data_IF_161348043526
#
_entry.id   IF_161348043526
#
_cell.length_a   1.000
_cell.length_b   1.000
_cell.length_c   1.000
_cell.angle_alpha   90.00
_cell.angle_beta   90.00
_cell.angle_gamma   90.00
#
_symmetry.space_group_name_H-M   'P 1'
#
loop_
_entity.id
_entity.type
_entity.pdbx_description
1 polymer ?
#
# COMPACT_ATOMS: atom_id res chain seq x y z
N UNK A 1 -20.56 11.14 -5.77
CA UNK A 1 -19.79 10.26 -6.72
C UNK A 1 -19.19 11.47 -7.65
N UNK A 2 -18.04 11.37 -7.66
CA UNK A 2 -17.51 12.24 -8.90
C UNK A 2 -16.51 11.45 -9.91
N UNK A 3 -15.65 11.96 -10.84
CA UNK A 3 -15.20 11.55 -11.88
C UNK A 3 -13.99 10.69 -10.81
N UNK A 4 -13.31 11.70 -10.14
CA UNK A 4 -12.48 11.43 -9.29
C UNK A 4 -12.65 10.21 -8.24
N UNK A 5 -13.63 10.25 -7.71
CA UNK A 5 -14.48 9.34 -6.40
C UNK A 5 -15.69 8.82 -7.16
N UNK A 6 -15.26 7.60 -7.60
CA UNK A 6 -16.46 6.70 -8.48
C UNK A 6 -17.42 5.87 -7.55
N UNK A 7 -16.74 5.23 -6.24
CA UNK A 7 -17.89 4.40 -5.21
C UNK A 7 -18.21 5.65 -4.63
N UNK A 8 -19.51 5.49 -3.93
CA UNK A 8 -20.30 5.75 -3.07
C UNK A 8 -19.52 5.06 -1.80
N UNK A 9 -18.81 6.71 -0.97
CA UNK A 9 -18.70 5.76 0.23
C UNK A 9 -17.18 5.25 0.03
N UNK A 10 -16.08 5.57 -0.69
CA UNK A 10 -14.91 4.85 -1.04
C UNK A 10 -13.95 4.82 0.11
N UNK A 11 -14.10 3.51 1.17
CA UNK A 11 -13.63 3.51 2.07
C UNK A 11 -12.14 2.54 2.18
N UNK A 12 -12.03 2.03 0.80
CA UNK A 12 -10.85 1.32 0.99
C UNK A 12 -10.22 1.84 -0.12
N UNK A 13 -10.05 3.09 -0.61
CA UNK A 13 -9.45 3.90 -1.45
C UNK A 13 -8.80 3.62 -2.64
N UNK A 14 -8.41 4.32 -3.84
CA UNK A 14 -7.81 4.33 -4.87
C UNK A 14 -6.59 4.73 -5.22
N UNK A 15 -6.18 4.44 -6.54
CA UNK A 15 -4.90 5.09 -6.92
C UNK A 15 -5.09 5.98 -8.49
N UNK A 16 -5.07 6.91 -8.70
CA UNK A 16 -4.90 7.98 -9.81
C UNK A 16 -3.72 7.58 -10.48
N UNK A 17 -3.78 7.66 -12.06
CA UNK A 17 -2.42 7.20 -12.84
C UNK A 17 -2.81 9.07 -13.20
N UNK A 18 -1.85 10.03 -13.78
CA UNK A 18 -2.11 10.91 -13.85
C UNK A 18 -0.82 11.14 -15.40
N UNK A 19 -1.04 11.12 -16.49
CA UNK A 19 -0.31 12.05 -17.48
C UNK A 19 -0.01 12.95 -18.25
N UNK A 20 1.05 13.90 -18.02
CA UNK A 20 1.06 15.38 -19.02
C UNK A 20 1.23 15.65 -20.17
N UNK A 21 0.48 16.07 -20.51
CA UNK A 21 0.36 16.45 -21.93
C UNK A 21 1.39 16.28 -22.51
N UNK A 22 2.27 15.62 -23.88
CA UNK A 22 3.21 15.39 -24.21
C UNK A 22 4.17 15.62 -23.25
N UNK A 23 4.16 14.68 -22.83
CA UNK A 23 5.10 14.08 -21.38
C UNK A 23 5.55 14.95 -20.83
N UNK A 24 5.45 16.41 -20.32
CA UNK A 24 6.16 17.50 -20.23
C UNK A 24 6.08 18.32 -18.85
N UNK A 25 7.14 17.97 -18.05
CA UNK A 25 6.24 18.77 -16.66
C UNK A 25 5.73 20.34 -16.73
N UNK A 26 6.26 20.93 -17.79
CA UNK A 26 5.57 22.60 -18.32
C UNK A 26 3.77 22.37 -18.72
N UNK A 27 3.59 20.92 -18.89
CA UNK A 27 2.13 20.87 -19.24
C UNK A 27 1.02 21.58 -18.58
N UNK A 28 0.31 22.20 -18.94
CA UNK A 28 -1.14 22.86 -18.41
C UNK A 28 -2.39 21.95 -18.40
N UNK A 29 -2.28 21.11 -19.24
CA UNK A 29 -3.53 19.63 -18.93
C UNK A 29 -2.65 18.43 -18.83
N UNK A 30 -3.27 17.71 -18.32
CA UNK A 30 -2.91 15.83 -17.86
C UNK A 30 -3.92 15.18 -18.71
N UNK A 31 -3.97 13.92 -18.74
CA UNK A 31 -4.97 12.95 -18.79
C UNK A 31 -4.77 12.21 -17.59
N UNK A 32 -6.06 11.44 -16.80
CA UNK A 32 -6.33 10.64 -16.01
C UNK A 32 -6.63 9.76 -15.89
N UNK A 33 -6.61 8.80 -14.94
CA UNK A 33 -7.70 7.57 -15.08
C UNK A 33 -7.31 6.61 -13.49
N UNK A 34 -8.36 5.93 -12.86
CA UNK A 34 -8.93 5.30 -11.99
C UNK A 34 -7.31 4.17 -12.19
N UNK A 35 -6.74 4.35 -11.66
CA UNK A 35 -5.41 2.72 -11.82
C UNK A 35 -5.85 2.02 -11.18
N UNK A 36 -5.90 2.02 -10.06
CA UNK A 36 -6.00 1.22 -8.90
C UNK A 36 -7.43 1.09 -8.05
N UNK A 37 -8.67 0.54 -8.26
CA UNK A 37 -9.72 0.79 -6.85
C UNK A 37 -8.86 -0.34 -6.26
N UNK A 38 -9.18 -0.26 -4.61
CA UNK A 38 -8.62 -0.47 -3.52
C UNK A 38 -9.68 -1.12 -2.96
N UNK A 39 -9.98 -2.37 -2.26
CA UNK A 39 -10.71 -3.66 -2.08
C UNK A 39 -10.62 -4.96 -2.51
N UNK A 40 -11.56 -5.70 -1.90
CA UNK A 40 -11.28 -7.24 -2.47
C UNK A 40 -12.45 -7.62 -3.14
N UNK A 41 -12.39 -7.70 -4.72
CA UNK A 41 -13.65 -8.26 -5.59
C UNK A 41 -14.24 -9.40 -4.87
N UNK A 42 -13.74 -10.59 -4.30
CA UNK A 42 -15.01 -11.73 -3.46
C UNK A 42 -15.48 -11.28 -2.26
N UNK A 43 -15.58 -9.71 -1.96
CA UNK A 43 -16.27 -9.26 -0.92
C UNK A 43 -17.81 -8.47 -1.61
N UNK A 44 -18.27 -8.47 -2.99
CA UNK A 44 -18.91 -7.76 -3.38
C UNK A 44 -20.27 -7.92 -2.94
N UNK A 45 -20.16 -8.67 -2.44
CA UNK A 45 -21.84 -9.30 -1.55
C UNK A 45 -22.35 -8.43 -0.07
N UNK A 46 -21.29 -7.29 -0.11
CA UNK A 46 -21.78 -6.59 1.50
C UNK A 46 -22.13 -5.43 1.36
N UNK A 47 -22.65 -4.68 0.23
CA UNK A 47 -22.88 -3.61 0.16
C UNK A 47 -22.68 -2.34 0.30
N UNK A 48 -21.14 -2.51 0.54
CA UNK A 48 -19.79 -1.03 0.95
C UNK A 48 -19.22 -0.57 -0.07
N UNK A 49 -19.34 -0.90 -1.10
CA UNK A 49 -18.22 -0.59 -2.12
C UNK A 49 -16.51 -1.48 -2.10
N UNK A 50 -17.16 -2.54 -1.57
CA UNK A 50 -15.82 -3.68 -1.19
C UNK A 50 -15.01 -3.96 -2.66
N UNK A 51 -15.38 -3.86 -3.52
CA UNK A 51 -15.07 -4.28 -5.04
C UNK A 51 -13.97 -3.33 -5.64
N UNK A 52 -12.69 -4.25 -5.31
CA UNK A 52 -11.54 -3.41 -5.74
C UNK A 52 -11.64 -4.25 -7.16
N UNK A 53 -10.74 -3.63 -8.02
CA UNK A 53 -9.89 -4.45 -9.08
C UNK A 53 -8.29 -4.82 -8.98
N UNK A 54 -8.17 -5.01 -8.40
CA UNK A 54 -6.50 -5.12 -8.23
C UNK A 54 -6.68 -7.38 -8.29
N UNK A 55 -5.77 -7.53 -9.33
CA UNK A 55 -5.12 -8.75 -9.93
C UNK A 55 -4.43 -9.10 -8.43
N UNK A 56 -4.63 -10.32 -7.95
CA UNK A 56 -3.63 -10.85 -7.25
C UNK A 56 -3.85 -10.91 -5.73
N UNK A 57 -3.10 -10.23 -4.82
CA UNK A 57 -3.14 -10.13 -3.34
C UNK A 57 -3.85 -8.63 -3.20
N UNK A 58 -5.15 -8.37 -2.30
CA UNK A 58 -5.97 -7.69 -2.30
C UNK A 58 -5.17 -6.55 -1.26
N UNK A 59 -5.87 -5.17 -1.66
CA UNK A 59 -5.17 -4.19 0.28
C UNK A 59 -6.24 -3.58 0.04
N UNK A 60 -6.44 -2.82 1.16
CA UNK A 60 -7.49 -1.44 1.72
C UNK A 60 -6.38 -0.26 1.89
N UNK A 61 -7.11 0.81 1.55
CA UNK A 61 -6.06 2.32 1.99
C UNK A 61 -4.79 2.41 1.67
N UNK A 62 -4.03 2.73 0.37
CA UNK A 62 -3.19 2.84 -0.22
C UNK A 62 -2.96 4.43 0.32
N UNK A 63 -2.07 4.07 0.66
CA UNK A 63 -1.47 5.32 1.61
C UNK A 63 -0.01 6.26 0.61
N UNK A 64 0.97 5.42 0.98
CA UNK A 64 2.39 5.81 0.47
C UNK A 64 2.68 4.51 -0.57
N UNK A 65 3.00 5.54 -2.04
CA UNK A 65 3.34 4.73 -3.32
C UNK A 65 4.75 5.30 -3.82
N UNK A 66 5.47 4.46 -4.63
CA UNK A 66 7.03 4.97 -4.97
C UNK A 66 6.99 3.98 -6.36
N UNK A 67 7.27 4.57 -7.38
CA UNK A 67 8.03 3.84 -8.48
C UNK A 67 9.31 3.91 -8.17
N UNK A 68 9.98 2.79 -8.29
CA UNK A 68 11.34 2.41 -8.60
C UNK A 68 11.91 2.74 -10.07
N UNK A 69 13.34 2.41 -9.67
CA UNK A 69 14.28 2.44 -10.98
C UNK A 69 13.91 1.59 -12.47
N UNK A 70 13.70 0.47 -11.95
CA UNK A 70 12.96 -0.41 -12.65
C UNK A 70 11.23 -0.29 -12.96
N UNK A 71 10.70 1.11 -12.88
CA UNK A 71 9.27 1.29 -13.13
C UNK A 71 8.51 0.18 -12.04
N UNK A 72 8.78 -0.63 -11.47
CA UNK A 72 7.54 -1.17 -10.17
C UNK A 72 7.19 -0.09 -9.53
N UNK A 73 5.78 -0.09 -9.16
CA UNK A 73 4.93 -0.19 -8.53
C UNK A 73 5.11 -0.63 -7.30
N UNK A 74 5.68 0.58 -5.91
CA UNK A 74 5.28 -0.10 -4.25
C UNK A 74 4.05 0.50 -3.75
N UNK A 75 3.73 0.17 -2.93
CA UNK A 75 2.01 0.53 -2.69
C UNK A 75 2.43 0.04 -0.60
N UNK A 76 1.49 0.95 -0.14
CA UNK A 76 2.10 1.02 1.26
C UNK A 76 0.46 1.44 1.80
N UNK A 77 0.24 0.58 2.86
CA UNK A 77 -1.61 0.59 3.63
C UNK A 77 -1.45 1.13 4.83
N UNK A 78 -2.39 2.28 4.73
CA UNK A 78 -2.36 2.58 6.48
C UNK A 78 -3.93 2.05 6.59
N UNK A 79 -4.32 1.00 6.54
CA UNK A 79 -5.71 0.91 7.37
C UNK A 79 -6.12 0.48 8.71
N UNK A 80 -7.26 0.79 9.26
CA UNK A 80 -7.58 0.42 10.90
C UNK A 80 -7.24 -1.09 10.82
N UNK A 81 -6.75 -1.52 12.06
CA UNK A 81 -6.58 -3.38 11.97
C UNK A 81 -7.32 -3.36 13.01
N UNK A 82 -7.95 -4.28 13.50
CA UNK A 82 -8.52 -4.67 15.14
C UNK A 82 -8.03 -4.95 16.16
N UNK A 83 -8.27 -4.25 16.95
CA UNK A 83 -7.17 -4.38 18.15
C UNK A 83 -6.81 -3.27 18.26
N UNK A 84 -6.57 -2.50 17.95
CA UNK A 84 -5.47 -0.70 17.79
C UNK A 84 -6.36 0.20 18.77
N UNK A 85 -6.35 0.05 20.00
CA UNK A 85 -6.88 0.89 21.09
C UNK A 85 -6.79 2.31 20.26
N UNK A 86 -8.03 3.18 19.79
CA UNK A 86 -7.98 4.24 19.42
C UNK A 86 -8.45 4.46 18.08
N UNK A 87 -8.30 3.61 17.58
CA UNK A 87 -9.36 3.52 16.15
C UNK A 87 -10.43 2.00 16.04
N UNK A 88 -11.77 2.72 16.17
CA UNK A 88 -12.50 1.09 15.81
C UNK A 88 -12.45 0.82 14.79
N UNK A 89 -11.90 -0.88 14.73
CA UNK A 89 -10.85 -0.99 13.56
C UNK A 89 -12.07 -1.93 13.08
N UNK A 90 -12.93 -1.31 11.61
CA UNK A 90 -13.73 -1.93 10.98
C UNK A 90 -13.85 -2.89 10.48
N UNK A 91 -14.64 -3.96 11.48
CA UNK A 91 -14.66 -5.45 10.54
C UNK A 91 -14.09 -6.18 9.29
N UNK A 92 -14.54 -4.69 8.04
CA UNK A 92 -14.38 -4.71 6.64
C UNK A 92 -12.79 -4.68 6.43
N UNK A 93 -11.88 -4.04 7.23
CA UNK A 93 -10.90 -4.00 7.17
C UNK A 93 -9.78 -5.25 7.30
N UNK A 94 -10.74 -6.08 8.48
CA UNK A 94 -10.30 -7.57 9.11
C UNK A 94 -9.74 -8.47 7.85
N UNK A 95 -10.83 -8.21 6.52
CA UNK A 95 -9.99 -9.11 5.35
C UNK A 95 -8.82 -9.16 4.82
N UNK A 96 -7.76 -7.90 5.42
CA UNK A 96 -7.00 -7.28 4.32
C UNK A 96 -5.71 -7.83 6.14
N UNK A 97 -6.10 -8.38 6.66
CA UNK A 97 -5.37 -8.18 7.90
C UNK A 97 -4.06 -7.13 8.45
N UNK A 98 -3.07 -7.30 8.61
CA UNK A 98 -2.41 -6.21 9.15
C UNK A 98 -1.72 -5.26 8.02
N UNK A 99 -1.20 -3.97 8.19
CA UNK A 99 -0.41 -2.94 7.02
C UNK A 99 0.43 -3.82 6.68
N UNK A 100 0.25 -3.64 5.20
CA UNK A 100 1.94 -4.13 4.54
C UNK A 100 2.47 -3.56 3.32
N UNK A 101 3.18 -3.98 3.14
CA UNK A 101 3.64 -3.23 1.42
C UNK A 101 3.70 -3.85 0.73
N UNK A 102 2.78 -3.70 -0.81
CA UNK A 102 2.83 -4.15 -1.97
C UNK A 102 3.53 -3.85 -3.31
N UNK A 103 4.06 -5.10 -3.84
CA UNK A 103 4.44 -4.35 -5.35
C UNK A 103 3.02 -4.78 -6.13
N UNK A 104 3.32 -3.80 -7.32
CA UNK A 104 2.10 -4.09 -8.53
C UNK A 104 3.24 -3.60 -9.59
N UNK A 105 2.35 -4.77 -10.41
CA UNK A 105 3.06 -4.88 -12.30
C UNK A 105 1.83 -3.48 -12.05
N UNK A 106 2.03 -2.68 -13.17
CA UNK A 106 1.25 -1.51 -14.08
C UNK A 106 1.18 -1.59 -14.93
N UNK A 107 1.17 -3.03 -15.74
CA UNK A 107 0.67 -3.38 -17.29
C UNK A 107 -0.37 -4.28 -16.55
N UNK A 108 -0.03 -4.83 -15.76
CA UNK A 108 -1.36 -6.22 -15.35
C UNK A 108 -2.10 -6.15 -14.30
N UNK A 109 -1.74 -4.95 -13.59
CA UNK A 109 -2.43 -4.97 -12.40
C UNK A 109 -2.00 -5.87 -11.23
N UNK A 110 -1.56 -7.26 -11.32
CA UNK A 110 -1.03 -7.50 -10.84
C UNK A 110 -0.17 -7.46 -9.47
N UNK A 111 -1.29 -7.53 -8.23
CA UNK A 111 0.01 -6.91 -7.11
C UNK A 111 0.32 -8.08 -6.05
N UNK A 112 1.25 -8.72 -5.39
CA UNK A 112 2.06 -8.91 -4.49
C UNK A 112 2.01 -8.76 -3.56
N UNK A 113 2.29 -9.30 -2.33
CA UNK A 113 2.06 -8.94 -1.06
C UNK A 113 3.85 -9.08 -0.51
N UNK A 114 4.17 -8.31 -0.28
CA UNK A 114 5.92 -8.52 0.01
C UNK A 114 6.56 -8.62 1.37
N UNK A 115 5.86 -7.16 1.92
CA UNK A 115 5.84 -6.82 3.54
C UNK A 115 4.90 -6.76 4.00
N UNK A 116 4.50 -7.59 5.80
CA UNK A 116 3.76 -7.36 6.49
C UNK A 116 4.00 -6.84 7.58
N UNK A 117 3.66 -5.72 7.77
CA UNK A 117 4.34 -4.84 9.36
C UNK A 117 3.30 -5.90 10.62
N UNK A 118 4.09 -5.32 12.02
CA UNK A 118 3.86 -5.50 12.99
C UNK A 118 2.28 -5.10 13.11
N UNK A 119 1.92 -5.54 14.40
CA UNK A 119 0.30 -5.28 14.91
C UNK A 119 -0.02 -3.59 15.19
N UNK A 120 -0.98 -2.90 14.86
CA UNK A 120 -1.40 -1.83 14.60
C UNK A 120 -0.35 -0.55 13.96
N UNK A 121 1.07 -0.95 13.34
CA UNK A 121 1.80 -0.24 12.60
C UNK A 121 1.05 -0.01 11.10
N UNK A 122 1.62 0.78 10.65
CA UNK A 122 1.52 1.85 9.33
C UNK A 122 2.37 1.39 8.68
N UNK A 123 2.66 0.89 7.42
CA UNK A 123 3.51 0.78 6.74
C UNK A 123 3.97 1.87 5.92
N UNK A 124 5.20 3.03 5.80
CA UNK A 124 5.54 4.42 5.46
C UNK A 124 7.01 4.64 4.83
N UNK A 125 7.17 4.94 4.09
CA UNK A 125 7.72 5.49 3.19
C UNK A 125 8.86 4.34 2.90
N UNK A 126 9.49 4.70 1.71
CA UNK A 126 10.63 3.72 0.61
C UNK A 126 11.99 4.82 0.75
N UNK A 127 13.10 4.10 0.77
CA UNK A 127 13.96 4.24 -0.04
C UNK A 127 15.17 3.36 -0.29
N UNK A 128 16.14 3.38 -0.99
CA UNK A 128 16.67 2.11 -1.30
C UNK A 128 17.99 3.03 -2.29
N UNK A 129 18.71 1.62 -1.96
CA UNK A 129 20.18 1.97 -3.04
C UNK A 129 19.92 1.65 -4.00
N UNK A 130 20.64 2.30 -4.75
CA UNK A 130 20.80 2.22 -6.42
C UNK A 130 21.37 1.20 -7.09
N UNK A 131 21.38 0.46 -6.39
CA UNK A 131 21.73 -0.85 -6.98
C UNK A 131 20.56 -1.98 -6.72
N UNK A 132 19.51 -1.24 -5.74
CA UNK A 132 18.24 -2.03 -5.26
C UNK A 132 18.26 -3.14 -4.45
N UNK A 133 19.80 -3.42 -4.19
CA UNK A 133 20.05 -4.64 -3.26
C UNK A 133 19.52 -4.18 -1.40
N UNK A 134 19.29 -3.05 -1.17
CA UNK A 134 18.65 -2.61 0.10
C UNK A 134 17.78 -1.84 -0.40
N UNK A 135 16.40 -1.86 0.74
CA UNK A 135 15.80 -0.95 1.28
C UNK A 135 15.29 -0.69 2.60
N UNK A 136 15.13 0.11 2.70
CA UNK A 136 14.61 0.86 3.99
C UNK A 136 13.04 1.38 3.80
N UNK A 137 12.60 0.79 4.98
CA UNK A 137 11.03 1.30 5.41
C UNK A 137 10.88 1.20 6.90
N UNK A 138 9.59 2.05 6.66
CA UNK A 138 9.56 2.74 8.09
C UNK A 138 8.25 1.84 8.46
N UNK A 139 8.15 1.53 9.70
CA UNK A 139 6.91 0.79 10.65
C UNK A 139 7.07 2.22 11.43
N UNK A 140 5.22 2.26 11.29
CA UNK A 140 5.14 4.02 11.98
C UNK A 140 3.88 3.52 13.29
N UNK A 141 4.23 3.84 14.53
CA UNK A 141 3.46 4.10 15.52
C UNK A 141 2.83 2.16 15.89
N UNK A 142 3.93 1.43 15.82
CA UNK A 142 3.40 0.02 16.03
C UNK A 142 2.69 0.06 17.58
N UNK A 143 1.61 -1.24 17.80
CA UNK A 143 1.39 -1.61 19.02
C UNK A 143 2.29 -3.09 19.72
N UNK A 144 1.95 -3.59 20.90
CA UNK A 144 2.31 -4.66 21.33
C UNK A 144 4.31 -4.71 21.35
N UNK A 145 4.47 -5.97 20.85
CA UNK A 145 6.16 -5.70 21.40
C UNK A 145 6.78 -5.54 20.16
N UNK A 146 7.06 -4.21 19.48
CA UNK A 146 7.83 -4.12 18.55
C UNK A 146 9.14 -2.93 19.11
N UNK A 147 10.00 -2.71 18.52
CA UNK A 147 10.86 -4.01 17.89
C UNK A 147 11.70 -4.88 18.46
N UNK A 148 11.77 -4.46 20.36
CA UNK A 148 12.19 -5.38 20.92
C UNK A 148 10.46 -6.06 22.05
N UNK A 149 10.66 -7.30 22.18
CA UNK A 149 9.94 -8.07 23.44
C UNK A 149 9.87 -7.62 24.62
N UNK A 150 8.87 -7.09 25.20
CA UNK A 150 8.90 -6.85 26.61
C UNK A 150 9.02 -5.67 26.69
N UNK A 151 9.62 -4.36 25.37
CA UNK A 151 9.63 -3.02 25.82
C UNK A 151 8.69 -2.27 25.23
N UNK A 152 8.28 -0.85 25.15
CA UNK A 152 7.18 0.09 25.21
C UNK A 152 7.29 -0.01 23.35
N UNK A 153 6.46 -0.26 22.87
CA UNK A 153 6.07 -0.22 21.18
C UNK A 153 6.59 1.51 20.82
N UNK A 154 7.27 1.36 19.52
CA UNK A 154 8.40 2.51 19.07
C UNK A 154 8.58 1.93 17.48
N UNK A 155 7.50 3.51 16.89
CA UNK A 155 8.24 3.43 15.36
C UNK A 155 9.85 3.59 14.75
N UNK A 156 10.24 2.72 14.38
CA UNK A 156 11.28 2.59 13.99
C UNK A 156 11.49 1.71 11.80
N UNK A 157 13.14 2.24 11.50
CA UNK A 157 13.28 1.76 10.00
C UNK A 157 13.76 0.48 10.14
N UNK A 158 13.30 -0.03 9.27
CA UNK A 158 13.98 -1.79 9.21
C UNK A 158 14.71 -1.74 7.65
N UNK A 159 15.41 -2.46 7.56
CA UNK A 159 16.11 -2.64 6.76
C UNK A 159 16.21 -4.15 5.82
N UNK A 160 15.96 -4.32 4.49
CA UNK A 160 15.41 -5.37 3.79
C UNK A 160 16.42 -5.39 2.73
N UNK A 161 16.81 -6.49 2.74
CA UNK A 161 18.07 -7.04 1.75
C UNK A 161 17.38 -8.88 1.13
N UNK A 162 18.14 -9.39 0.29
CA UNK A 162 17.79 -10.39 -0.12
C UNK A 162 19.03 -11.41 0.12
N UNK A 163 19.07 -12.49 0.84
CA UNK A 163 19.90 -13.58 1.01
C UNK A 163 21.14 -14.22 0.37
N UNK A 164 20.24 -13.85 -1.03
CA UNK A 164 21.24 -14.33 -2.14
C UNK A 164 22.16 -12.84 -2.25
N UNK A 165 21.90 -12.04 -2.28
CA UNK A 165 22.47 -10.44 -2.28
C UNK A 165 21.56 -10.13 -3.66
N UNK A 166 21.10 -10.51 -4.50
CA UNK A 166 20.19 -10.01 -5.55
C UNK A 166 19.24 -8.69 -5.52
N UNK A 167 18.78 -7.57 -6.32
CA UNK A 167 18.25 -6.67 -5.74
C UNK A 167 17.00 -7.37 -5.26
N UNK A 168 16.28 -6.35 -4.67
CA UNK A 168 14.89 -6.54 -3.81
C UNK A 168 13.96 -6.70 -5.06
N UNK A 169 12.73 -7.35 -4.70
CA UNK A 169 10.95 -7.61 -5.91
C UNK A 169 12.38 -7.80 -7.05
N UNK A 170 13.35 -8.64 -7.42
CA UNK A 170 13.70 -9.06 -8.64
C UNK A 170 13.33 -10.61 -8.85
#
# INVERSE_FOLDING_TARGET
>A
TDAPNPRVVNRHGHIIKMRESADSPLALSFTWEIFLLAGDPSLASGGNNLVGNIEGDTFSSPDGIRIDPQGRLWVQTDHSVPGNSGVSGRSIDAAFGHNAMFYVDQDSKQSKRFLVGPLGCEITGLAYTPDLKTFFVNIQHPTGNWPVAGQQPRSSTIVVTRTDGAPVGA
#
